data_IF_358944814555
#
_entry.id   IF_358944814555
#
_cell.length_a   1.000
_cell.length_b   1.000
_cell.length_c   1.000
_cell.angle_alpha   90.00
_cell.angle_beta   90.00
_cell.angle_gamma   90.00
#
_symmetry.space_group_name_H-M   'P 1'
#
loop_
_entity.id
_entity.type
_entity.pdbx_description
1 polymer ?
#
# COMPACT_ATOMS: atom_id res chain seq x y z
N UNK A 1 -5.16 -10.28 -6.97
CA UNK A 1 -5.96 -9.60 -5.86
C UNK A 1 -7.04 -9.27 -6.83
N UNK A 2 -8.53 -10.13 -6.21
CA UNK A 2 -9.52 -9.44 -6.80
C UNK A 2 -9.86 -7.92 -6.66
N UNK A 3 -11.30 -7.90 -7.00
CA UNK A 3 -11.34 -6.22 -7.03
C UNK A 3 -11.97 -5.64 -5.78
N UNK A 4 -13.11 -6.35 -4.87
CA UNK A 4 -13.74 -6.34 -4.15
C UNK A 4 -12.42 -6.47 -2.98
N UNK A 5 -11.26 -7.06 -2.32
CA UNK A 5 -9.68 -6.98 -1.71
C UNK A 5 -9.59 -5.55 -1.94
N UNK A 6 -9.44 -5.35 -3.28
CA UNK A 6 -8.89 -3.82 -3.60
C UNK A 6 -9.72 -2.71 -2.97
N UNK A 7 -10.93 -3.04 -3.37
CA UNK A 7 -11.97 -1.53 -2.88
C UNK A 7 -12.02 -2.10 -1.39
N UNK A 8 -12.16 -2.97 -0.47
CA UNK A 8 -11.80 -2.82 0.69
C UNK A 8 -10.92 -2.29 1.08
N UNK A 9 -9.44 -2.52 0.63
CA UNK A 9 -8.03 -2.31 1.39
C UNK A 9 -8.00 -0.56 0.82
N UNK A 10 -8.85 0.40 -0.29
CA UNK A 10 -8.41 1.13 -0.51
C UNK A 10 -9.74 2.25 0.30
N UNK A 11 -10.76 1.55 0.68
CA UNK A 11 -11.99 2.09 1.81
C UNK A 11 -11.07 2.48 3.09
N UNK A 12 -10.37 1.48 3.25
CA UNK A 12 -9.87 1.35 5.20
C UNK A 12 -8.60 2.18 5.15
N UNK A 13 -7.72 2.16 4.39
CA UNK A 13 -6.25 2.67 4.19
C UNK A 13 -6.11 4.34 3.61
N UNK A 14 -7.13 4.32 2.29
CA UNK A 14 -7.51 5.50 1.74
C UNK A 14 -7.35 6.81 2.33
N UNK A 15 -8.41 6.60 3.44
CA UNK A 15 -7.82 7.82 4.48
C UNK A 15 -6.39 8.59 4.79
N UNK A 16 -5.52 7.41 5.05
CA UNK A 16 -4.50 7.50 5.89
C UNK A 16 -3.24 7.58 5.49
N UNK A 17 -3.56 7.72 3.79
CA UNK A 17 -1.97 8.63 2.80
C UNK A 17 -2.46 9.16 2.01
N UNK A 18 -1.45 9.94 2.08
CA UNK A 18 -1.37 11.34 1.46
C UNK A 18 -1.61 11.00 -0.12
N UNK A 19 -1.27 9.90 -0.82
CA UNK A 19 -0.75 9.45 -2.01
C UNK A 19 -1.78 8.47 -2.68
N UNK A 20 -2.82 8.45 -2.76
CA UNK A 20 -4.02 7.34 -3.33
C UNK A 20 -3.86 6.89 -4.06
N UNK A 21 -3.46 7.70 -5.33
CA UNK A 21 -3.13 6.93 -6.42
C UNK A 21 -1.76 6.09 -6.53
N UNK A 22 -0.51 6.38 -5.38
CA UNK A 22 0.52 5.36 -5.27
C UNK A 22 -0.41 3.91 -4.45
N UNK A 23 -1.14 4.28 -3.54
CA UNK A 23 -2.01 2.91 -3.29
C UNK A 23 -3.10 2.62 -4.46
N UNK A 24 -3.91 2.69 -5.13
CA UNK A 24 -4.06 2.08 -6.00
C UNK A 24 -3.17 1.04 -7.67
N UNK A 25 -2.63 2.18 -7.82
CA UNK A 25 -1.06 1.12 -8.49
C UNK A 25 -0.37 -0.05 -7.39
N UNK A 26 0.09 0.05 -6.63
CA UNK A 26 0.43 -1.03 -5.62
C UNK A 26 -0.39 -2.31 -5.57
N UNK A 27 -1.90 -1.75 -5.62
CA UNK A 27 -3.07 -2.84 -5.55
C UNK A 27 -2.86 -3.21 -7.11
N UNK A 28 -3.08 -2.46 -8.09
CA UNK A 28 -2.73 -3.20 -9.21
C UNK A 28 -2.20 -3.87 -9.58
N UNK A 29 -0.80 -3.68 -9.16
CA UNK A 29 0.53 -4.20 -9.42
C UNK A 29 0.48 -5.51 -8.20
N UNK A 30 -0.22 -5.78 -7.62
CA UNK A 30 -0.67 -7.09 -6.54
C UNK A 30 -0.95 -8.12 -6.90
N UNK A 31 -0.61 -9.38 -6.46
CA UNK A 31 -1.45 -10.88 -7.15
C UNK A 31 -2.27 -11.21 -5.60
N UNK A 32 -1.65 -10.91 -4.41
CA UNK A 32 -2.30 -10.92 -3.22
C UNK A 32 -2.02 -9.92 -2.47
N UNK A 33 -2.67 -10.29 -1.11
CA UNK A 33 -2.35 -9.16 0.34
C UNK A 33 -0.55 -9.62 0.51
N UNK A 34 0.20 -11.14 0.35
CA UNK A 34 1.43 -11.21 0.70
C UNK A 34 2.34 -10.41 -0.12
N UNK A 35 2.28 -10.58 -0.91
CA UNK A 35 2.76 -9.60 -2.93
C UNK A 35 2.69 -8.41 -2.52
N UNK A 36 1.70 -7.73 -2.02
CA UNK A 36 1.57 -6.34 -1.48
C UNK A 36 2.27 -5.61 -0.60
N UNK A 37 2.82 -6.77 0.58
CA UNK A 37 3.29 -6.28 1.56
C UNK A 37 4.68 -6.69 1.36
N UNK A 38 5.18 -7.54 0.46
CA UNK A 38 6.67 -7.49 0.13
C UNK A 38 6.83 -6.58 -1.02
N UNK A 39 5.72 -6.11 -1.94
CA UNK A 39 6.55 -4.99 -2.32
C UNK A 39 6.54 -3.37 -1.44
N UNK A 40 5.66 -3.57 -0.23
CA UNK A 40 6.27 -2.27 0.45
C UNK A 40 7.18 -2.47 1.06
N UNK A 41 7.34 -3.32 1.51
CA UNK A 41 8.78 -3.85 2.35
C UNK A 41 10.31 -3.10 1.40
N UNK A 42 10.09 -3.92 0.19
CA UNK A 42 11.25 -3.82 -0.14
C UNK A 42 11.16 -2.05 -1.30
N UNK A 43 10.19 -1.31 -1.28
CA UNK A 43 10.15 0.08 -1.21
C UNK A 43 10.65 0.86 0.08
N UNK A 44 10.23 0.56 0.96
CA UNK A 44 10.96 0.95 1.96
C UNK A 44 12.19 1.21 2.32
N UNK A 45 12.79 -0.24 1.82
CA UNK A 45 14.54 0.05 1.67
C UNK A 45 15.09 0.72 0.92
N UNK A 46 14.47 1.20 -0.06
CA UNK A 46 14.95 2.04 -1.39
C UNK A 46 14.46 3.31 -1.44
N UNK A 47 13.61 3.60 -0.84
CA UNK A 47 12.45 5.19 -0.58
C UNK A 47 13.12 6.30 0.33
N UNK A 48 13.81 7.61 -0.21
CA UNK A 48 14.01 8.31 0.49
C UNK A 48 13.15 9.13 0.67
N UNK A 49 11.63 9.58 0.02
CA UNK A 49 11.26 10.36 0.63
C UNK A 49 10.53 10.03 1.80
N UNK A 50 10.62 10.80 2.68
CA UNK A 50 10.21 11.14 3.94
C UNK A 50 8.46 10.51 4.32
N UNK A 51 7.77 11.33 3.14
CA UNK A 51 6.21 11.42 2.90
C UNK A 51 6.12 9.81 2.30
N UNK A 52 6.18 9.89 1.43
CA UNK A 52 6.07 8.45 1.00
C UNK A 52 6.43 7.38 1.75
N UNK A 53 7.43 7.78 2.50
CA UNK A 53 8.14 6.21 3.66
C UNK A 53 6.88 6.36 4.91
N UNK A 54 6.44 7.27 5.27
CA UNK A 54 5.40 7.22 5.73
C UNK A 54 4.24 6.80 5.79
N UNK A 55 3.80 7.47 3.90
CA UNK A 55 2.55 6.25 3.83
C UNK A 55 2.68 4.99 3.56
N UNK A 56 3.98 4.04 3.35
CA UNK A 56 4.56 2.77 3.10
C UNK A 56 4.15 2.12 4.54
N UNK A 57 4.89 2.82 5.36
CA UNK A 57 4.45 2.39 6.97
C UNK A 57 2.77 2.57 7.84
N UNK A 58 2.12 3.36 7.27
CA UNK A 58 0.93 3.43 7.50
C UNK A 58 0.20 2.45 6.79
N UNK A 59 0.82 2.14 5.56
CA UNK A 59 -0.30 0.55 4.80
C UNK A 59 0.19 -0.64 5.51
N UNK A 60 1.14 -0.64 5.70
CA UNK A 60 1.44 -1.63 6.21
C UNK A 60 1.39 -2.21 7.74
N UNK A 61 0.63 -0.87 8.75
CA UNK A 61 0.47 -0.83 9.98
C UNK A 61 -0.73 -1.58 9.57
N UNK A 62 -1.90 -1.08 8.67
CA UNK A 62 -3.17 -1.40 8.53
C UNK A 62 -3.47 -3.19 8.14
N UNK A 63 -2.25 -3.27 6.69
CA UNK A 63 -2.77 -4.71 6.90
C UNK A 63 -2.51 -5.66 7.68
N UNK A 64 -1.90 -5.40 8.79
CA UNK A 64 -1.74 -6.82 9.90
C UNK A 64 -2.68 -7.66 9.92
#
# INVERSE_FOLDING_TARGET
MNMDEKNNILMEIGPYVSDIEFLKELLNNSNDIEDLKNKLKELLEIEKDIIKRTDIKIILDKLK
#
